data_IF_758235280374
#
_entry.id   IF_758235280374
#
_cell.length_a   1.000
_cell.length_b   1.000
_cell.length_c   1.000
_cell.angle_alpha   90.00
_cell.angle_beta   90.00
_cell.angle_gamma   90.00
#
_symmetry.space_group_name_H-M   'P 1'
#
loop_
_entity.id
_entity.type
_entity.pdbx_description
1 polymer ?
#
# COMPACT_ATOMS: atom_id res chain seq x y z
N UNK A 1 -25.48 -14.25 -7.04
CA UNK A 1 -26.32 -14.15 -5.89
C UNK A 1 -26.15 -12.35 -5.79
N UNK A 2 -27.05 -11.35 -5.30
CA UNK A 2 -26.38 -10.31 -4.88
C UNK A 2 -25.32 -10.46 -3.72
N UNK A 3 -24.13 -10.05 -4.08
CA UNK A 3 -22.89 -9.58 -3.49
C UNK A 3 -23.28 -8.62 -2.14
N UNK A 4 -23.99 -7.98 -2.07
CA UNK A 4 -24.53 -7.25 -1.13
C UNK A 4 -25.32 -7.81 0.25
N UNK A 5 -25.24 -7.32 1.50
CA UNK A 5 -25.24 -8.29 2.80
C UNK A 5 -26.41 -7.04 3.23
N UNK A 6 -26.48 -5.51 2.92
CA UNK A 6 -27.18 -4.68 3.27
C UNK A 6 -27.62 -3.81 2.72
N UNK A 7 -28.64 -2.92 2.91
CA UNK A 7 -29.49 -1.91 2.00
C UNK A 7 -28.79 -0.38 1.82
N UNK A 8 -28.35 0.47 1.08
CA UNK A 8 -28.34 1.70 1.19
C UNK A 8 -28.91 2.41 0.21
N UNK A 9 -29.47 3.34 -0.15
CA UNK A 9 -29.54 4.15 -1.64
C UNK A 9 -28.20 4.17 -2.41
N UNK A 10 -28.35 4.03 -3.78
CA UNK A 10 -27.68 4.10 -5.08
C UNK A 10 -26.76 2.65 -4.85
N UNK A 11 -27.02 1.91 -4.43
CA UNK A 11 -26.44 0.27 -4.43
C UNK A 11 -26.77 -0.23 -5.85
N UNK A 12 -25.86 -0.80 -6.73
CA UNK A 12 -26.18 -1.67 -7.83
C UNK A 12 -25.43 -2.86 -7.60
N UNK A 13 -26.49 -4.55 -8.37
CA UNK A 13 -26.14 -5.52 -7.69
C UNK A 13 -25.27 -6.12 -8.89
N UNK A 14 -25.00 -5.45 -10.07
CA UNK A 14 -24.26 -6.16 -11.49
C UNK A 14 -22.82 -5.06 -11.57
N UNK A 15 -22.01 -5.04 -11.37
CA UNK A 15 -20.98 -4.66 -12.01
C UNK A 15 -21.06 -4.82 -13.46
N UNK A 16 -20.09 -3.75 -14.10
CA UNK A 16 -20.50 -3.96 -15.30
C UNK A 16 -19.13 -4.95 -15.90
N UNK A 17 -19.25 -5.51 -17.34
CA UNK A 17 -18.27 -6.82 -17.28
C UNK A 17 -16.91 -5.93 -17.48
N UNK A 18 -16.74 -4.86 -17.60
CA UNK A 18 -15.37 -4.63 -17.98
C UNK A 18 -14.48 -4.28 -17.16
N UNK A 19 -15.67 -4.51 -15.46
CA UNK A 19 -14.44 -4.38 -14.33
C UNK A 19 -14.10 -5.94 -13.59
N UNK A 20 -14.75 -6.24 -14.68
CA UNK A 20 -14.27 -8.19 -14.39
C UNK A 20 -12.91 -8.50 -13.59
N UNK A 21 -12.10 -8.34 -12.71
CA UNK A 21 -10.60 -9.29 -12.41
C UNK A 21 -9.98 -8.08 -12.05
N UNK A 22 -11.01 -6.81 -11.74
CA UNK A 22 -10.00 -5.45 -10.85
C UNK A 22 -9.89 -6.17 -9.80
N UNK A 23 -9.10 -5.30 -9.16
CA UNK A 23 -8.38 -5.44 -7.88
C UNK A 23 -7.65 -4.55 -6.78
N UNK A 24 -8.39 -3.96 -6.21
CA UNK A 24 -8.28 -2.88 -4.95
C UNK A 24 -6.32 -3.44 -4.39
N UNK A 25 -5.65 -2.83 -5.00
CA UNK A 25 -4.42 -3.35 -5.21
C UNK A 25 -3.45 -2.53 -3.90
N UNK A 26 -3.64 -1.41 -4.10
CA UNK A 26 -2.63 -0.78 -2.91
C UNK A 26 -3.39 1.04 -2.72
N UNK A 27 -3.18 1.41 -1.72
CA UNK A 27 -3.14 2.41 -0.82
C UNK A 27 -1.24 3.24 -0.75
N UNK A 28 -1.40 4.59 -1.37
CA UNK A 28 0.02 5.10 -1.09
C UNK A 28 0.32 6.21 -0.12
N UNK A 29 1.38 6.27 0.58
CA UNK A 29 1.74 7.29 1.43
C UNK A 29 3.01 7.88 1.27
N UNK A 30 2.83 9.23 0.80
CA UNK A 30 4.23 9.36 1.72
C UNK A 30 4.97 9.47 2.60
N UNK A 31 6.05 9.04 2.64
CA UNK A 31 6.71 9.13 3.72
C UNK A 31 8.03 10.03 3.99
N UNK A 32 8.48 10.63 4.69
CA UNK A 32 9.59 11.51 4.96
C UNK A 32 10.98 11.09 5.15
N UNK A 33 10.99 9.25 5.99
CA UNK A 33 11.94 9.10 6.07
C UNK A 33 11.40 7.68 5.86
N UNK A 34 12.73 6.96 5.26
CA UNK A 34 12.60 5.06 4.69
C UNK A 34 12.82 4.45 5.98
N UNK A 35 14.02 5.27 6.67
CA UNK A 35 14.78 3.72 7.85
C UNK A 35 13.20 4.06 8.71
N UNK A 36 13.07 4.94 9.07
CA UNK A 36 11.73 4.97 10.64
C UNK A 36 10.83 4.41 9.94
N UNK A 37 10.26 4.53 8.62
CA UNK A 37 8.99 3.88 7.90
C UNK A 37 9.06 2.02 7.50
N UNK A 38 10.49 1.81 7.56
CA UNK A 38 10.88 0.54 7.40
C UNK A 38 10.67 0.02 8.51
N UNK A 39 11.26 0.72 9.88
CA UNK A 39 11.41 -0.26 11.02
C UNK A 39 10.08 -0.41 11.48
N UNK A 40 9.37 0.92 11.22
CA UNK A 40 7.43 0.76 11.51
C UNK A 40 6.91 -0.60 11.45
N UNK A 41 7.06 -0.16 9.96
CA UNK A 41 5.62 -1.35 9.12
C UNK A 41 6.44 -2.84 9.46
N UNK A 42 7.75 -3.41 8.97
CA UNK A 42 8.14 -4.09 9.60
C UNK A 42 8.49 -4.74 10.66
N UNK A 43 9.41 -4.13 12.09
CA UNK A 43 9.12 -4.50 13.44
C UNK A 43 8.05 -4.58 14.03
N UNK A 44 7.55 -3.56 13.83
CA UNK A 44 6.44 -3.01 15.06
C UNK A 44 5.02 -3.64 14.25
N UNK A 45 4.55 -3.82 13.15
CA UNK A 45 3.30 -4.10 12.62
C UNK A 45 3.42 -5.48 11.38
N UNK A 46 4.74 -6.13 11.39
CA UNK A 46 5.02 -7.27 10.47
C UNK A 46 4.72 -7.20 9.14
N UNK A 47 4.53 -6.28 8.99
CA UNK A 47 4.83 -6.45 7.33
C UNK A 47 6.18 -6.64 6.58
N UNK A 48 5.87 -6.92 5.89
CA UNK A 48 7.04 -7.72 4.53
C UNK A 48 7.19 -6.46 3.53
N UNK A 49 8.63 -6.11 3.03
CA UNK A 49 8.95 -5.51 1.79
C UNK A 49 8.85 -6.34 0.87
N UNK A 50 8.28 -6.06 0.09
CA UNK A 50 7.80 -7.18 -1.20
C UNK A 50 8.42 -6.23 -2.31
N UNK A 51 8.69 -5.53 -2.61
CA UNK A 51 9.69 -4.51 -3.95
C UNK A 51 9.63 -3.31 -3.71
N UNK A 52 11.18 -2.81 -4.01
CA UNK A 52 11.37 -1.72 -3.78
C UNK A 52 11.93 -1.41 -5.57
N UNK A 53 11.33 0.20 -5.51
CA UNK A 53 11.52 0.20 -7.01
C UNK A 53 12.38 2.15 -6.76
N UNK A 54 13.33 2.29 -7.40
CA UNK A 54 14.40 3.57 -7.27
C UNK A 54 14.01 4.23 -8.88
N UNK A 55 13.71 5.35 -8.63
CA UNK A 55 13.30 6.33 -9.73
C UNK A 55 14.95 7.76 -10.11
N UNK A 56 15.87 7.02 -10.10
CA UNK A 56 16.69 8.49 -10.20
C UNK A 56 16.48 9.47 -10.83
N UNK A 57 15.84 9.83 -12.17
CA UNK A 57 15.74 10.85 -12.87
C UNK A 57 14.75 11.28 -12.21
N UNK A 58 14.05 11.10 -11.20
CA UNK A 58 12.39 12.09 -10.80
C UNK A 58 12.73 11.40 -8.86
N UNK A 59 14.09 11.16 -8.72
CA UNK A 59 14.04 11.61 -7.31
C UNK A 59 13.14 10.84 -6.02
N UNK A 60 12.53 10.16 -6.23
CA UNK A 60 11.85 9.16 -5.28
C UNK A 60 12.24 7.69 -5.46
N UNK A 61 12.21 6.83 -4.56
CA UNK A 61 11.77 4.93 -4.02
C UNK A 61 10.12 5.18 -3.51
N UNK A 62 9.82 3.88 -3.96
CA UNK A 62 8.82 3.32 -3.86
C UNK A 62 9.13 1.64 -3.15
N UNK A 63 8.10 1.88 -2.01
CA UNK A 63 8.33 0.57 -1.08
C UNK A 63 7.23 0.31 -1.43
N UNK A 64 6.92 -1.23 -1.83
CA UNK A 64 5.06 -1.71 -1.43
C UNK A 64 5.53 -2.96 -0.38
N UNK A 65 4.73 -2.83 0.68
CA UNK A 65 4.48 -3.16 1.58
C UNK A 65 3.56 -4.26 1.64
N UNK A 66 3.18 -5.34 2.42
CA UNK A 66 2.43 -6.42 2.69
C UNK A 66 2.38 -7.61 3.48
N UNK A 67 1.51 -7.76 3.92
CA UNK A 67 1.67 -9.15 4.78
C UNK A 67 1.56 -10.36 3.54
N UNK A 68 2.60 -11.63 4.49
CA UNK A 68 2.61 -12.83 4.02
C UNK A 68 2.56 -13.76 4.96
N UNK A 69 1.70 -14.61 4.34
CA UNK A 69 2.01 -15.98 5.35
C UNK A 69 2.75 -16.63 4.71
N UNK A 70 3.05 -17.91 5.90
CA UNK A 70 4.33 -18.72 5.18
C UNK A 70 4.52 -19.07 3.85
N UNK A 71 3.11 -19.71 3.68
CA UNK A 71 2.96 -20.17 2.65
C UNK A 71 2.88 -19.18 1.28
N UNK A 72 2.46 -17.89 1.08
CA UNK A 72 2.68 -16.78 0.19
C UNK A 72 4.02 -16.88 0.54
N UNK A 73 4.58 -16.57 1.21
CA UNK A 73 6.39 -15.70 1.14
C UNK A 73 6.94 -16.70 -0.19
N UNK A 74 6.64 -18.40 -0.15
CA UNK A 74 7.38 -19.66 -0.66
C UNK A 74 7.30 -19.06 -1.98
N UNK A 75 6.48 -18.59 -2.60
CA UNK A 75 5.97 -18.26 -3.80
C UNK A 75 6.40 -17.15 -4.39
N UNK A 76 6.95 -16.36 -3.73
CA UNK A 76 6.69 -14.75 -4.30
C UNK A 76 8.29 -15.16 -5.01
N UNK A 77 8.17 -14.28 -6.27
CA UNK A 77 8.92 -14.49 -7.31
C UNK A 77 10.34 -13.87 -7.23
N UNK A 78 11.66 -14.36 -7.77
CA UNK A 78 12.82 -13.99 -7.30
C UNK A 78 13.06 -12.88 -8.46
N UNK A 79 12.51 -13.41 -9.74
CA UNK A 79 12.52 -12.84 -10.79
C UNK A 79 12.20 -11.10 -10.88
N UNK A 80 12.57 -10.01 -11.31
CA UNK A 80 12.22 -9.05 -11.06
C UNK A 80 10.79 -8.54 -11.61
N UNK A 81 10.95 -9.11 -13.35
CA UNK A 81 9.64 -9.09 -13.43
C UNK A 81 8.48 -9.32 -13.16
N UNK A 82 8.56 -10.98 -12.73
CA UNK A 82 7.83 -11.57 -11.89
C UNK A 82 7.52 -10.97 -10.56
N UNK A 83 7.91 -10.64 -9.66
CA UNK A 83 7.67 -10.02 -8.57
C UNK A 83 7.47 -8.77 -8.86
N UNK A 84 6.93 -7.80 -10.07
CA UNK A 84 6.23 -6.40 -10.51
C UNK A 84 4.95 -7.03 -10.54
N UNK A 85 5.04 -8.23 -11.27
CA UNK A 85 3.30 -8.12 -11.62
C UNK A 85 2.81 -9.24 -10.81
N UNK A 86 3.71 -10.11 -9.77
CA UNK A 86 2.81 -10.40 -8.84
C UNK A 86 2.59 -9.24 -7.47
N UNK A 87 3.51 -8.17 -7.25
CA UNK A 87 3.47 -7.51 -6.65
C UNK A 87 2.09 -6.21 -6.95
N UNK A 88 1.75 -5.90 -8.09
CA UNK A 88 0.94 -4.75 -8.52
C UNK A 88 -0.84 -6.01 -8.76
N UNK A 89 -0.81 -7.29 -8.60
CA UNK A 89 -1.76 -8.23 -8.89
C UNK A 89 -2.53 -8.39 -7.62
N UNK A 90 -1.89 -8.09 -6.21
CA UNK A 90 -2.23 -8.56 -4.85
C UNK A 90 -3.44 -7.56 -4.47
N UNK A 91 -3.95 -7.97 -3.28
CA UNK A 91 -4.58 -6.97 -2.86
C UNK A 91 -3.73 -6.63 -1.79
N UNK A 92 -4.30 -5.59 -1.01
CA UNK A 92 -3.83 -4.66 0.42
C UNK A 92 -2.39 -4.45 0.39
N UNK A 93 -1.84 -3.71 -0.56
CA UNK A 93 -0.57 -3.26 -0.58
C UNK A 93 -0.46 -1.92 -0.17
N UNK A 94 0.46 -1.81 0.58
CA UNK A 94 0.92 0.02 1.46
C UNK A 94 2.08 -0.20 0.18
N UNK A 95 1.77 0.98 -0.89
CA UNK A 95 2.81 1.25 -0.79
C UNK A 95 3.57 3.37 -0.21
N UNK A 96 4.61 2.99 -0.33
CA UNK A 96 5.39 4.35 0.57
C UNK A 96 6.38 4.82 -0.63
N UNK A 97 5.86 6.08 -0.50
CA UNK A 97 6.92 6.76 -1.97
C UNK A 97 7.70 7.72 -1.05
N UNK A 98 9.05 7.63 -0.61
CA UNK A 98 9.92 8.60 -0.49
C UNK A 98 10.38 9.49 -1.60
N UNK A 99 10.32 10.62 -1.25
CA UNK A 99 10.99 11.67 -2.26
C UNK A 99 11.92 12.00 -1.39
N UNK A 100 13.45 11.70 -2.42
CA UNK A 100 15.08 12.04 -1.84
C UNK A 100 15.20 12.89 -1.26
N UNK A 101 15.93 13.03 0.44
CA UNK A 101 16.31 14.24 1.00
C UNK A 101 15.56 15.10 2.31
N UNK A 102 13.99 14.16 1.49
CA UNK A 102 13.19 15.23 3.14
C UNK A 102 13.36 14.53 4.15
N UNK A 103 14.07 13.40 4.34
CA UNK A 103 14.41 12.91 5.55
C UNK A 103 15.73 13.56 6.23
N UNK A 104 16.49 14.13 5.31
CA UNK A 104 17.84 15.89 5.76
C UNK A 104 16.81 16.91 6.22
N UNK A 105 15.49 17.51 6.02
CA UNK A 105 14.85 18.86 6.12
C UNK A 105 14.27 18.71 7.14
N UNK A 106 14.10 19.58 8.36
CA UNK A 106 14.39 19.49 9.89
C UNK A 106 13.11 20.11 10.13
N UNK A 107 12.58 21.03 8.78
CA UNK A 107 10.98 21.48 8.77
C UNK A 107 10.05 21.24 8.27
N UNK A 108 10.53 19.88 7.37
CA UNK A 108 9.50 19.14 6.10
C UNK A 108 8.56 18.23 6.66
N UNK A 109 7.57 18.33 6.93
CA UNK A 109 6.40 17.18 6.86
C UNK A 109 5.65 16.82 6.28
N UNK A 110 4.97 15.90 6.11
CA UNK A 110 3.73 15.60 5.28
C UNK A 110 2.73 15.74 6.47
N UNK A 111 1.47 16.09 5.84
CA UNK A 111 0.09 16.24 6.30
C UNK A 111 -0.54 15.07 6.25
N UNK A 112 -1.36 14.57 7.46
CA UNK A 112 -2.21 13.60 7.62
C UNK A 112 -3.33 13.39 7.03
N UNK A 113 -4.38 14.15 6.17
CA UNK A 113 -4.92 14.79 6.41
C UNK A 113 -6.31 14.68 7.36
N UNK A 114 -6.20 14.17 8.51
CA UNK A 114 -7.31 14.35 9.71
C UNK A 114 -7.10 16.06 9.94
N UNK A 115 -6.49 16.89 9.95
CA UNK A 115 -6.31 18.27 10.50
C UNK A 115 -6.69 18.91 9.56
N UNK A 116 -7.29 20.19 9.29
CA UNK A 116 -7.61 21.13 7.93
C UNK A 116 -6.53 21.07 6.59
N UNK A 117 -6.55 21.31 5.53
CA UNK A 117 -7.71 20.70 5.26
C UNK A 117 -7.42 19.13 5.47
N UNK A 118 -9.05 18.78 5.54
CA UNK A 118 -9.19 17.38 5.66
C UNK A 118 -9.54 16.51 4.48
N UNK A 119 -9.04 14.64 4.65
CA UNK A 119 -9.14 14.77 3.83
C UNK A 119 -8.91 12.55 3.78
N UNK A 120 -8.16 11.63 3.75
CA UNK A 120 -7.44 10.70 3.97
C UNK A 120 -7.77 10.93 5.93
N UNK A 121 -8.18 9.39 5.74
CA UNK A 121 -8.33 9.49 7.57
C UNK A 121 -7.12 8.33 7.94
N UNK A 122 -7.48 6.69 7.52
CA UNK A 122 -6.67 6.32 8.04
C UNK A 122 -6.28 5.02 7.25
N UNK A 123 -5.36 4.19 7.69
CA UNK A 123 -5.30 2.72 7.23
C UNK A 123 -5.80 1.38 8.71
N UNK A 124 -6.49 0.73 8.44
CA UNK A 124 -6.65 0.02 9.66
C UNK A 124 -5.98 -1.40 9.33
N UNK A 125 -5.62 -2.22 10.46
CA UNK A 125 -5.29 -3.38 10.28
C UNK A 125 -6.05 -4.44 11.87
N UNK A 126 -6.82 -5.40 11.15
CA UNK A 126 -7.14 -6.33 11.73
C UNK A 126 -6.44 -7.15 12.27
N UNK A 127 -6.32 -7.32 13.31
CA UNK A 127 -5.88 -7.91 14.44
C UNK A 127 -6.61 -9.25 15.48
N UNK A 128 -6.30 -11.09 15.92
CA UNK A 128 -6.55 -11.72 16.46
C UNK A 128 -7.17 -11.28 17.64
N UNK A 129 -6.63 -10.34 18.83
CA UNK A 129 -6.92 -10.06 19.79
C UNK A 129 -6.27 -8.47 19.56
#
# INVERSE_FOLDING_TARGET
>A
MPKHFEEAPGLHDAPVPETEGYVFNQTMFRIKDPERSMDFYTRVLGMHLIRKLDFPEMKFTLYFMGYLDERTAHTIPHNDAHRTAYTFGREGILELTHNWGTENDPDFSYHNGNDEPQGFGHIGIAVPD
#
